data_IF_822815685866
#
_entry.id   IF_822815685866
#
_cell.length_a   1.000
_cell.length_b   1.000
_cell.length_c   1.000
_cell.angle_alpha   90.00
_cell.angle_beta   90.00
_cell.angle_gamma   90.00
#
_symmetry.space_group_name_H-M   'P 1'
#
loop_
_entity.id
_entity.type
_entity.pdbx_description
1 polymer ?
#
# COMPACT_ATOMS: atom_id res chain seq x y z
N UNK A 1 2.31 2.15 -20.11
CA UNK A 1 1.33 1.55 -19.65
C UNK A 1 1.10 -0.10 -20.25
N UNK A 2 1.19 -0.06 -21.95
CA UNK A 2 0.56 -1.40 -22.66
C UNK A 2 1.52 -3.01 -21.90
N UNK A 3 3.03 -2.37 -21.62
CA UNK A 3 3.37 -3.47 -21.06
C UNK A 3 2.98 -3.90 -19.47
N UNK A 4 2.78 -3.10 -18.91
CA UNK A 4 2.30 -3.15 -17.84
C UNK A 4 0.59 -3.88 -17.46
N UNK A 5 0.03 -3.71 -18.63
CA UNK A 5 -1.26 -4.21 -18.83
C UNK A 5 -1.20 -5.65 -19.70
N UNK A 6 0.26 -6.18 -20.12
CA UNK A 6 0.52 -7.53 -20.92
C UNK A 6 1.03 -8.85 -19.65
N UNK A 7 0.96 -7.84 -18.12
CA UNK A 7 1.90 -8.79 -17.40
C UNK A 7 0.28 -9.91 -16.30
N UNK A 8 1.05 -10.91 -16.03
CA UNK A 8 0.09 -11.48 -15.48
C UNK A 8 -0.49 -11.04 -14.11
N UNK A 9 -1.94 -11.60 -14.18
CA UNK A 9 -2.87 -10.92 -13.04
C UNK A 9 -2.41 -11.62 -11.82
N UNK A 10 -2.34 -10.92 -10.69
CA UNK A 10 -3.05 -9.45 -11.03
C UNK A 10 -2.06 -8.69 -10.86
N UNK A 11 -0.96 -8.45 -11.40
CA UNK A 11 -0.15 -7.47 -11.48
C UNK A 11 -0.46 -6.02 -11.42
N UNK A 12 -0.92 -6.12 -12.69
CA UNK A 12 -1.28 -4.69 -13.34
C UNK A 12 -2.22 -3.86 -12.51
N UNK A 13 -3.37 -4.42 -11.86
CA UNK A 13 -4.55 -4.18 -11.25
C UNK A 13 -3.64 -3.43 -9.59
N UNK A 14 -2.56 -4.78 -8.97
CA UNK A 14 -1.62 -4.05 -8.09
C UNK A 14 -1.27 -3.28 -8.06
N UNK A 15 -0.54 -2.89 -9.26
CA UNK A 15 0.07 -1.27 -9.13
C UNK A 15 -0.44 -0.20 -9.59
N UNK A 16 -1.66 -0.66 -10.29
CA UNK A 16 -2.48 0.86 -10.45
C UNK A 16 -3.00 1.50 -9.58
N UNK A 17 -3.40 0.25 -8.65
CA UNK A 17 -4.78 0.70 -7.17
C UNK A 17 -3.39 1.61 -6.21
N UNK A 18 -1.97 0.69 -6.19
CA UNK A 18 -1.18 1.02 -5.48
C UNK A 18 -0.39 2.67 -5.88
N UNK A 19 -0.38 3.25 -6.78
CA UNK A 19 0.37 4.26 -7.79
C UNK A 19 -1.20 5.35 -7.11
N UNK A 20 -2.50 4.70 -7.30
CA UNK A 20 -3.67 5.73 -6.57
C UNK A 20 -3.27 5.83 -4.72
N UNK A 21 -3.34 4.96 -4.11
CA UNK A 21 -3.01 4.75 -3.17
C UNK A 21 -1.39 5.84 -2.59
N UNK A 22 -0.36 5.85 -3.10
CA UNK A 22 0.76 6.73 -2.79
C UNK A 22 -0.13 8.19 -2.91
N UNK A 23 -0.50 8.45 -4.00
CA UNK A 23 -1.39 9.74 -4.23
C UNK A 23 -2.52 10.06 -3.11
N UNK A 24 -3.44 9.32 -3.14
CA UNK A 24 -4.43 9.64 -2.13
C UNK A 24 -3.83 9.80 -0.64
N UNK A 25 -2.78 8.76 -0.24
CA UNK A 25 -2.31 8.67 0.96
C UNK A 25 -1.33 9.88 1.18
N UNK A 26 -0.85 10.66 -0.07
CA UNK A 26 0.01 12.30 -0.10
C UNK A 26 -1.06 12.96 0.20
N UNK A 27 -1.72 13.15 -0.48
CA UNK A 27 -3.08 14.39 0.33
C UNK A 27 -3.65 14.34 1.22
N UNK A 28 -3.76 12.95 1.69
CA UNK A 28 -4.26 12.42 2.97
C UNK A 28 -3.73 12.88 4.04
N UNK A 29 -2.24 12.86 4.42
CA UNK A 29 -1.46 13.50 4.80
C UNK A 29 -1.12 14.47 5.23
N UNK A 30 -1.03 15.78 3.72
CA UNK A 30 -1.29 16.93 3.76
C UNK A 30 -2.47 17.85 4.69
N UNK A 31 -3.79 17.01 4.62
CA UNK A 31 -5.01 17.65 4.70
C UNK A 31 -5.30 17.97 6.02
N UNK A 32 -5.68 18.94 6.75
CA UNK A 32 -6.32 19.12 7.65
C UNK A 32 -6.96 18.19 8.51
N UNK A 33 -6.39 17.52 9.69
CA UNK A 33 -6.70 16.54 10.17
C UNK A 33 -8.26 16.73 11.08
N UNK A 34 -8.84 15.38 11.11
CA UNK A 34 -10.18 15.22 11.78
C UNK A 34 -11.58 16.58 10.66
N UNK A 35 -10.98 16.95 9.90
CA UNK A 35 -12.41 17.29 8.99
C UNK A 35 -13.01 16.36 8.08
N UNK A 36 -13.94 16.47 7.68
CA UNK A 36 -15.03 15.82 6.71
C UNK A 36 -14.08 15.03 5.95
N UNK A 37 -13.45 15.76 5.11
CA UNK A 37 -12.47 15.80 3.86
C UNK A 37 -11.62 14.66 4.36
N UNK A 38 -10.68 15.16 5.50
CA UNK A 38 -10.07 14.15 6.35
C UNK A 38 -10.55 12.69 6.40
N UNK A 39 -11.37 12.46 7.13
CA UNK A 39 -12.06 11.70 7.17
C UNK A 39 -12.77 10.41 6.19
N UNK A 40 -13.40 10.98 5.06
CA UNK A 40 -13.51 10.67 3.43
C UNK A 40 -12.24 10.30 2.48
N UNK A 41 -11.31 10.83 2.69
CA UNK A 41 -9.83 10.66 2.41
C UNK A 41 -9.26 9.64 2.65
N UNK A 42 -9.13 9.44 4.22
CA UNK A 42 -8.63 8.30 4.69
C UNK A 42 -9.38 6.89 4.74
N UNK A 43 -10.92 6.94 4.60
CA UNK A 43 -11.69 5.45 4.02
C UNK A 43 -11.02 5.35 2.57
N UNK A 44 -11.37 6.06 1.49
CA UNK A 44 -10.67 5.78 0.51
C UNK A 44 -9.59 4.83 0.65
N UNK A 45 -8.21 5.71 1.38
CA UNK A 45 -6.93 5.40 1.72
C UNK A 45 -7.06 4.55 1.67
N UNK A 46 -7.56 3.99 2.93
CA UNK A 46 -7.96 2.45 3.66
C UNK A 46 -8.27 1.42 2.72
N UNK A 47 -9.54 1.73 2.07
CA UNK A 47 -10.38 1.09 0.82
C UNK A 47 -8.88 0.14 -0.20
N UNK A 48 -8.46 1.34 -1.06
CA UNK A 48 -6.75 1.08 -1.47
C UNK A 48 -6.06 0.75 -0.77
N UNK A 49 -5.76 0.29 0.17
CA UNK A 49 -4.66 -0.49 0.50
C UNK A 49 -5.41 -1.52 1.17
N UNK A 50 -5.97 -1.98 1.47
CA UNK A 50 -6.85 -3.68 1.45
C UNK A 50 -6.92 -4.49 0.03
N UNK A 51 -6.88 -3.79 -0.66
CA UNK A 51 -6.99 -3.97 -2.34
C UNK A 51 -5.95 -4.30 -3.08
N UNK A 52 -4.85 -3.91 -2.16
CA UNK A 52 -3.00 -3.56 -2.50
C UNK A 52 -2.80 -4.95 -1.68
N UNK A 53 -3.38 -4.78 -0.43
CA UNK A 53 -2.60 -6.31 0.35
C UNK A 53 -2.98 -7.51 -0.24
N UNK A 54 -4.52 -7.25 -0.77
CA UNK A 54 -5.24 -8.66 -1.00
C UNK A 54 -5.02 -9.14 -2.33
N UNK A 55 -4.70 -7.90 -2.84
CA UNK A 55 -3.80 -8.85 -4.52
C UNK A 55 -2.49 -8.87 -4.43
N UNK A 56 -1.90 -8.70 -3.50
CA UNK A 56 -0.40 -9.14 -3.03
C UNK A 56 -0.28 -10.43 -3.21
N UNK A 57 -1.01 -10.98 -2.12
CA UNK A 57 -1.06 -12.50 -1.81
C UNK A 57 -0.97 -13.30 -2.77
N UNK A 58 -1.82 -13.18 -4.33
CA UNK A 58 -1.49 -14.03 -5.53
C UNK A 58 0.13 -13.26 -6.24
N UNK A 59 0.44 -12.16 -6.00
CA UNK A 59 1.82 -12.47 -6.80
C UNK A 59 2.73 -12.70 -6.31
N UNK A 60 3.46 -14.12 -7.04
CA UNK A 60 4.38 -14.69 -6.78
C UNK A 60 5.60 -14.82 -7.42
N UNK A 61 6.22 -13.73 -7.11
CA UNK A 61 7.63 -13.30 -7.75
C UNK A 61 8.77 -13.75 -7.15
N UNK A 62 8.32 -13.66 -6.07
CA UNK A 62 10.58 -14.11 -4.98
C UNK A 62 9.87 -14.89 -4.13
N UNK A 63 10.47 -16.09 -4.30
CA UNK A 63 10.63 -17.46 -4.03
C UNK A 63 11.81 -17.62 -3.05
N UNK A 64 11.84 -16.27 -2.08
CA UNK A 64 12.63 -16.01 -0.95
C UNK A 64 12.88 -17.53 0.42
N UNK A 65 11.67 -17.70 0.23
CA UNK A 65 11.72 -18.99 1.61
C UNK A 65 9.87 -19.97 0.93
N UNK A 66 10.35 -20.76 -0.09
CA UNK A 66 9.38 -21.55 -0.64
C UNK A 66 8.68 -20.72 -1.23
N UNK A 67 7.31 -20.68 -1.47
CA UNK A 67 5.92 -19.80 -2.02
C UNK A 67 5.98 -18.73 -1.95
N UNK A 68 5.86 -18.40 -0.29
CA UNK A 68 6.05 -17.01 0.52
C UNK A 68 7.14 -16.16 0.34
N UNK A 69 6.65 -14.89 0.18
CA UNK A 69 7.66 -13.58 -0.01
C UNK A 69 7.78 -12.74 1.10
N UNK A 70 8.88 -12.28 1.75
CA UNK A 70 8.33 -11.23 2.98
C UNK A 70 7.53 -10.31 2.72
N UNK A 71 6.98 -10.03 1.57
CA UNK A 71 5.73 -9.08 1.00
C UNK A 71 4.62 -9.88 1.83
N UNK A 72 4.73 -10.64 1.80
CA UNK A 72 3.24 -11.48 2.40
C UNK A 72 3.04 -11.21 4.05
N UNK A 73 3.77 -11.41 4.21
CA UNK A 73 3.76 -10.91 5.90
C UNK A 73 3.87 -9.25 5.84
N UNK A 74 4.27 -8.67 5.43
CA UNK A 74 4.13 -7.42 5.17
C UNK A 74 2.66 -7.00 4.72
N UNK A 75 1.56 -7.76 3.81
CA UNK A 75 0.42 -7.08 3.88
C UNK A 75 -0.45 -7.69 5.01
N UNK A 76 0.18 -8.80 5.67
CA UNK A 76 -0.62 -8.90 6.67
C UNK A 76 -0.59 -8.53 7.57
N UNK A 77 0.83 -7.78 8.34
CA UNK A 77 0.91 -6.53 9.15
C UNK A 77 0.24 -5.23 8.60
N UNK A 78 0.20 -4.86 7.18
CA UNK A 78 -0.60 -3.98 7.10
C UNK A 78 -1.79 -3.90 7.08
N UNK A 79 -2.40 -4.11 7.13
CA UNK A 79 -3.75 -4.99 7.46
C UNK A 79 -4.12 -4.67 9.05
N UNK A 80 -3.45 -5.35 9.97
CA UNK A 80 -3.59 -5.78 11.05
C UNK A 80 -3.37 -3.16 11.06
N UNK A 81 -2.27 -3.53 10.97
CA UNK A 81 -1.68 -2.09 11.00
C UNK A 81 -3.01 -0.87 10.75
N UNK A 82 -3.13 -1.24 9.40
CA UNK A 82 -4.82 -0.07 9.08
C UNK A 82 -5.81 -0.50 10.56
N UNK A 83 -6.36 -1.33 10.30
CA UNK A 83 -7.32 -1.35 11.49
C UNK A 83 -6.82 -0.79 12.88
N UNK A 84 -5.85 -1.41 13.50
CA UNK A 84 -5.27 -0.54 14.78
C UNK A 84 -5.32 1.13 14.48
N UNK A 85 -5.13 1.51 13.57
CA UNK A 85 -5.19 3.10 13.57
C UNK A 85 -6.61 3.48 13.39
N UNK A 86 -7.27 2.47 12.51
CA UNK A 86 -8.77 2.66 12.62
C UNK A 86 -9.16 2.69 13.82
N UNK A 87 -9.20 1.99 14.78
CA UNK A 87 -9.48 1.51 15.98
C UNK A 87 -8.94 2.97 17.20
N UNK A 88 -7.72 3.54 16.74
CA UNK A 88 -7.04 4.30 17.87
C UNK A 88 -7.57 5.88 17.76
N UNK A 89 -8.26 5.64 16.24
CA UNK A 89 -9.20 6.99 16.01
C UNK A 89 -10.61 6.96 16.67
N UNK A 90 -10.97 5.92 16.47
CA UNK A 90 -11.80 5.84 16.96
C UNK A 90 -12.83 5.69 18.66
N UNK A 91 -11.30 5.25 19.71
CA UNK A 91 -11.35 5.69 21.20
C UNK A 91 -10.96 6.77 21.73
N UNK A 92 -10.58 7.98 20.53
CA UNK A 92 -9.51 9.17 20.52
C UNK A 92 -8.13 9.25 20.98
N UNK A 93 -7.54 8.32 20.48
CA UNK A 93 -6.12 8.06 20.77
C UNK A 93 -5.53 8.49 19.46
N UNK A 94 -5.72 9.93 19.20
CA UNK A 94 -5.04 10.11 17.76
C UNK A 94 -3.83 10.40 17.44
N UNK A 95 -2.88 9.89 18.98
CA UNK A 95 -1.51 9.98 18.58
C UNK A 95 -1.12 8.46 18.22
N UNK A 96 -1.88 7.49 18.61
CA UNK A 96 -1.40 6.30 17.98
C UNK A 96 -2.19 5.96 16.70
N UNK A 97 -3.23 6.42 16.22
CA UNK A 97 -4.11 6.95 14.89
C UNK A 97 -2.95 7.21 14.12
N UNK A 98 -2.18 8.66 14.48
CA UNK A 98 -1.14 8.94 13.41
C UNK A 98 0.08 8.01 13.31
N UNK A 99 0.91 7.42 14.55
CA UNK A 99 1.76 6.77 14.43
C UNK A 99 1.64 5.88 13.17
N UNK A 100 0.46 4.43 13.37
CA UNK A 100 0.15 3.49 12.45
C UNK A 100 -0.26 4.45 11.05
N UNK A 101 -1.07 5.18 10.52
CA UNK A 101 -1.34 5.62 9.41
C UNK A 101 -0.38 6.25 8.67
N UNK A 102 0.84 6.67 9.39
CA UNK A 102 1.68 7.59 8.70
C UNK A 102 3.12 6.09 8.26
N UNK A 103 3.00 5.69 9.53
CA UNK A 103 4.45 4.55 9.22
C UNK A 103 3.59 3.45 8.19
N UNK A 104 2.41 2.68 8.35
CA UNK A 104 2.24 2.57 6.97
C UNK A 104 2.31 2.71 5.60
N UNK A 105 2.08 4.27 5.17
CA UNK A 105 1.92 4.95 4.34
C UNK A 105 3.12 5.26 3.84
N UNK A 106 4.77 5.16 4.62
CA UNK A 106 5.93 5.04 4.70
C UNK A 106 6.84 3.96 4.77
N UNK A 107 6.17 3.44 4.88
CA UNK A 107 7.26 1.91 5.31
C UNK A 107 6.52 0.41 4.18
N UNK A 108 5.23 0.89 4.68
CA UNK A 108 4.27 -0.67 3.76
C UNK A 108 4.26 0.13 1.94
N UNK A 109 3.94 0.97 1.85
CA UNK A 109 3.74 1.47 0.83
C UNK A 109 4.68 2.44 -0.07
N UNK A 110 5.32 3.25 0.87
CA UNK A 110 6.40 4.19 -0.36
C UNK A 110 7.57 3.60 -0.61
N UNK A 111 8.29 2.58 1.16
CA UNK A 111 9.64 2.05 0.62
C UNK A 111 9.60 0.73 -0.28
N UNK A 112 8.56 0.25 -0.12
CA UNK A 112 8.18 -1.18 -0.67
C UNK A 112 7.78 -1.20 -2.13
N UNK A 113 7.25 -0.10 -2.84
CA UNK A 113 7.34 0.62 -3.98
C UNK A 113 8.05 0.87 -4.61
N UNK A 114 9.09 1.50 -3.90
CA UNK A 114 10.98 1.69 -3.80
C UNK A 114 11.30 0.33 -4.02
N UNK A 115 11.30 -0.56 -3.75
CA UNK A 115 11.83 -2.01 -4.01
C UNK A 115 11.25 -2.25 -4.98
N UNK A 116 10.11 -2.49 -5.96
CA UNK A 116 9.57 -2.83 -7.38
C UNK A 116 10.38 -2.03 -8.14
N UNK A 117 11.41 -1.33 -7.83
CA UNK A 117 12.36 -0.95 -9.37
C UNK A 117 13.50 -1.82 -8.56
N UNK A 118 13.67 -2.85 -8.05
CA UNK A 118 14.96 -3.63 -8.25
C UNK A 118 14.98 -4.08 -9.32
N UNK A 119 16.33 -4.77 -10.10
CA UNK A 119 16.13 -5.01 -11.26
C UNK A 119 15.94 -6.07 -11.66
N UNK A 120 14.98 -6.73 -12.55
CA UNK A 120 14.20 -7.98 -13.44
C UNK A 120 12.92 -7.35 -12.96
N UNK A 121 12.10 -6.85 -11.78
CA UNK A 121 11.14 -6.76 -11.72
C UNK A 121 10.23 -5.78 -12.81
N UNK A 122 9.03 -5.57 -12.71
CA UNK A 122 8.02 -5.06 -13.53
C UNK A 122 8.41 -3.58 -13.91
N UNK A 123 8.57 -2.87 -12.71
CA UNK A 123 8.47 -1.11 -12.54
C UNK A 123 9.91 -1.14 -13.39
N UNK A 124 10.50 -1.63 -12.56
CA UNK A 124 12.27 -1.21 -13.09
C UNK A 124 12.22 -1.58 -14.48
N UNK A 125 11.77 -2.65 -15.63
CA UNK A 125 11.87 -2.40 -16.70
C UNK A 125 10.80 -1.26 -17.59
N UNK A 126 10.13 -0.54 -17.16
CA UNK A 126 9.22 0.53 -17.33
C UNK A 126 10.01 1.44 -16.91
N UNK A 127 10.56 1.83 -16.64
CA UNK A 127 11.22 3.47 -15.93
C UNK A 127 12.72 3.12 -16.73
N UNK A 128 13.22 2.48 -16.73
CA UNK A 128 14.86 1.87 -16.71
C UNK A 128 15.47 0.89 -18.01
N UNK A 129 14.27 0.04 -18.45
CA UNK A 129 14.22 -0.85 -19.83
C UNK A 129 13.64 -0.36 -21.10
#
# INVERSE_FOLDING_TARGET
>A
MHFLLSQQSPIPLHAIIAIFAIVVGGVQLVLKKGTPLHKFMGWVWVSLMLIVCFTSFFIHKVNLWGKYSPIHLLSIWTIIAVFLGIYFARIGNIKRHKIFMVWTYWLALILTGFFTFYPGRVMNLIFFG
#
